data_IF_788593853469
#
_entry.id   IF_788593853469
#
_cell.length_a   1.000
_cell.length_b   1.000
_cell.length_c   1.000
_cell.angle_alpha   90.00
_cell.angle_beta   90.00
_cell.angle_gamma   90.00
#
_symmetry.space_group_name_H-M   'P 1'
#
loop_
_entity.id
_entity.type
_entity.pdbx_description
1 polymer ?
#
# COMPACT_ATOMS: atom_id res chain seq x y z
N UNK A 1 -48.50 -5.41 -58.93
CA UNK A 1 -48.06 -6.99 -58.89
C UNK A 1 -46.56 -6.67 -57.56
N UNK A 2 -46.91 -7.63 -56.45
CA UNK A 2 -46.28 -7.80 -55.35
C UNK A 2 -45.28 -7.30 -55.12
N UNK A 3 -44.58 -6.79 -54.26
CA UNK A 3 -44.19 -6.50 -53.02
C UNK A 3 -42.69 -7.55 -52.48
N UNK A 4 -42.19 -6.20 -51.78
CA UNK A 4 -41.22 -6.66 -50.54
C UNK A 4 -40.00 -5.80 -49.94
N UNK A 5 -40.38 -5.00 -48.99
CA UNK A 5 -39.41 -4.61 -47.56
C UNK A 5 -38.40 -5.67 -47.47
N UNK A 6 -37.12 -4.98 -47.42
CA UNK A 6 -36.44 -5.59 -45.78
C UNK A 6 -35.43 -4.21 -45.25
N UNK A 7 -36.50 -3.51 -44.63
CA UNK A 7 -34.99 -2.57 -44.29
C UNK A 7 -34.68 -3.39 -42.43
N UNK A 8 -33.45 -2.95 -42.17
CA UNK A 8 -33.04 -3.29 -40.51
C UNK A 8 -31.28 -2.37 -40.64
N UNK A 9 -31.05 -1.72 -39.75
CA UNK A 9 -30.99 -1.55 -38.81
C UNK A 9 -29.10 -1.57 -38.46
N UNK A 10 -28.68 -0.89 -37.77
CA UNK A 10 -27.91 -0.80 -36.33
C UNK A 10 -26.10 -0.52 -36.42
N UNK A 11 -26.10 0.63 -35.93
CA UNK A 11 -25.24 1.09 -34.91
C UNK A 11 -25.01 0.67 -33.80
N UNK A 12 -23.57 -0.39 -33.82
CA UNK A 12 -22.88 -0.78 -32.64
C UNK A 12 -21.39 -0.69 -33.58
N UNK A 13 -20.29 -0.74 -32.42
CA UNK A 13 -19.68 -0.24 -31.44
C UNK A 13 -18.34 -0.91 -30.85
N UNK A 14 -17.79 -0.44 -30.15
CA UNK A 14 -16.20 -1.00 -29.58
C UNK A 14 -15.44 -1.65 -30.75
N UNK A 15 -14.15 -1.57 -30.31
CA UNK A 15 -13.29 -2.27 -29.05
C UNK A 15 -11.88 -1.56 -29.08
N UNK A 16 -12.15 -0.76 -28.35
CA UNK A 16 -10.66 -0.51 -26.49
C UNK A 16 -9.39 0.38 -27.51
N UNK A 17 -9.43 1.37 -27.11
CA UNK A 17 -8.45 1.92 -26.34
C UNK A 17 -7.65 1.23 -25.39
N UNK A 18 -6.40 0.75 -25.58
CA UNK A 18 -5.78 -0.15 -24.49
C UNK A 18 -4.35 0.83 -24.19
N UNK A 19 -5.14 1.38 -23.75
CA UNK A 19 -3.95 2.00 -22.56
C UNK A 19 -3.06 1.10 -21.36
N UNK A 20 -2.15 0.71 -21.68
CA UNK A 20 -1.43 0.41 -20.91
C UNK A 20 -0.82 1.14 -19.64
N UNK A 21 -1.76 0.90 -18.67
CA UNK A 21 -1.27 1.82 -17.49
C UNK A 21 0.00 1.30 -17.04
N UNK A 22 1.23 1.77 -17.78
CA UNK A 22 2.86 2.00 -17.21
C UNK A 22 2.26 2.29 -15.50
N UNK A 23 2.13 0.88 -15.00
CA UNK A 23 2.54 1.26 -13.13
C UNK A 23 3.99 1.43 -13.11
N UNK A 24 3.92 2.52 -12.67
CA UNK A 24 5.56 3.07 -11.87
C UNK A 24 5.98 2.23 -11.08
N UNK A 25 7.09 1.72 -10.99
CA UNK A 25 7.44 1.18 -9.41
C UNK A 25 7.06 1.78 -8.47
N UNK A 26 6.30 1.77 -7.36
CA UNK A 26 6.14 2.03 -5.90
C UNK A 26 7.37 2.12 -5.54
N UNK A 27 7.66 2.76 -5.67
CA UNK A 27 9.19 3.60 -4.40
C UNK A 27 8.56 2.86 -3.22
N UNK A 28 9.86 2.08 -2.59
CA UNK A 28 9.63 1.60 -0.96
C UNK A 28 10.21 2.92 -0.04
N UNK A 29 9.80 3.53 0.59
CA UNK A 29 10.02 4.62 1.49
C UNK A 29 10.39 3.91 2.89
N UNK A 30 11.76 3.84 3.10
CA UNK A 30 12.10 3.27 4.55
C UNK A 30 11.96 4.51 5.91
N UNK A 31 11.73 3.43 6.29
CA UNK A 31 11.40 4.05 7.94
C UNK A 31 12.15 3.41 8.94
N UNK A 32 13.39 3.96 9.09
CA UNK A 32 14.25 3.68 10.08
C UNK A 32 13.87 3.66 11.75
N UNK A 33 14.24 3.12 12.33
CA UNK A 33 13.38 3.04 13.60
C UNK A 33 13.55 4.55 14.75
N UNK A 34 12.91 5.34 15.18
CA UNK A 34 12.86 6.64 15.67
C UNK A 34 11.50 6.40 16.82
N UNK A 35 12.14 6.21 17.87
CA UNK A 35 11.61 6.23 19.50
C UNK A 35 10.80 7.42 19.55
N UNK A 36 10.73 8.83 18.98
CA UNK A 36 10.39 9.85 19.61
C UNK A 36 9.75 10.09 18.08
N UNK A 37 9.91 10.04 17.06
CA UNK A 37 9.14 10.01 15.98
C UNK A 37 10.12 11.44 15.18
N UNK A 38 11.59 11.29 15.57
CA UNK A 38 12.28 12.60 14.85
C UNK A 38 12.29 12.21 13.37
N UNK A 39 13.18 11.43 13.04
CA UNK A 39 12.68 10.68 11.66
C UNK A 39 11.64 10.04 11.15
N UNK A 40 11.29 10.73 10.14
CA UNK A 40 10.06 10.49 9.65
C UNK A 40 9.73 10.81 7.90
N UNK A 41 9.00 10.25 7.31
CA UNK A 41 8.64 10.68 5.64
C UNK A 41 7.30 10.31 5.23
N UNK A 42 7.48 11.54 4.98
CA UNK A 42 6.12 11.60 4.20
C UNK A 42 5.85 10.98 2.74
N UNK A 43 4.59 9.91 2.79
CA UNK A 43 4.39 9.03 2.02
C UNK A 43 2.75 9.15 0.88
N UNK A 44 2.75 9.39 -0.09
CA UNK A 44 1.77 10.11 0.04
C UNK A 44 1.24 8.92 -1.18
N UNK A 45 -0.41 9.02 -0.89
CA UNK A 45 -1.16 7.68 -1.59
C UNK A 45 -1.84 8.28 -2.56
N UNK A 46 -2.17 8.17 -3.74
CA UNK A 46 -2.72 8.68 -4.68
C UNK A 46 -3.96 7.78 -4.97
N UNK A 47 -5.22 8.51 -5.72
CA UNK A 47 -5.99 6.85 -6.09
C UNK A 47 -5.68 6.51 -7.93
N UNK A 48 -6.08 5.12 -7.67
CA UNK A 48 -6.93 4.71 -7.31
C UNK A 48 -6.75 4.24 -5.92
N UNK A 49 -4.93 3.62 -5.66
CA UNK A 49 -4.58 2.31 -4.35
C UNK A 49 -4.18 3.36 -3.35
N UNK A 50 -5.52 3.12 -2.76
CA UNK A 50 -5.87 4.02 -1.25
C UNK A 50 -5.11 3.20 0.00
N UNK A 51 -3.99 2.60 -0.13
CA UNK A 51 -3.38 2.18 0.67
C UNK A 51 -1.40 2.06 0.91
N UNK A 52 -1.00 1.65 2.06
CA UNK A 52 0.32 1.48 2.07
C UNK A 52 0.71 0.46 2.30
N UNK A 53 1.74 -0.29 2.02
CA UNK A 53 2.10 -1.95 2.49
C UNK A 53 3.18 -1.48 3.23
N UNK A 54 3.16 -1.96 4.82
CA UNK A 54 4.39 -1.77 5.69
C UNK A 54 4.91 -2.94 5.53
N UNK A 55 6.51 -3.42 5.34
CA UNK A 55 7.17 -4.48 5.36
C UNK A 55 8.26 -4.54 6.48
N UNK A 56 8.57 -5.44 7.17
CA UNK A 56 10.03 -5.19 7.82
C UNK A 56 10.94 -5.65 7.27
N UNK A 57 12.04 -5.29 7.70
CA UNK A 57 13.12 -5.87 7.02
C UNK A 57 14.33 -5.53 7.85
N UNK A 58 15.64 -6.82 7.98
CA UNK A 58 15.38 -7.63 6.80
C UNK A 58 14.39 -8.39 6.88
N UNK A 59 14.03 -9.42 6.17
CA UNK A 59 12.93 -10.66 6.42
C UNK A 59 13.64 -11.94 7.10
N UNK A 60 13.81 -11.97 8.27
CA UNK A 60 14.45 -12.91 8.93
C UNK A 60 13.84 -13.71 10.09
N UNK A 61 14.32 -14.65 10.69
CA UNK A 61 13.18 -14.72 11.88
C UNK A 61 13.35 -14.16 13.33
N UNK A 62 14.26 -13.36 13.39
CA UNK A 62 14.03 -12.23 14.29
C UNK A 62 13.57 -11.17 14.15
N UNK A 63 12.70 -10.48 12.78
CA UNK A 63 12.43 -9.54 12.56
C UNK A 63 10.84 -10.25 12.12
N UNK A 64 10.52 -11.17 11.88
CA UNK A 64 9.09 -12.12 12.18
C UNK A 64 8.83 -12.14 13.46
N UNK A 65 9.61 -12.76 14.48
CA UNK A 65 9.15 -12.62 15.80
C UNK A 65 8.78 -11.38 16.85
N UNK A 66 9.22 -10.56 15.61
CA UNK A 66 9.22 -9.10 16.79
C UNK A 66 8.07 -8.07 15.97
N UNK A 67 7.16 -7.70 16.57
CA UNK A 67 6.22 -6.64 16.35
C UNK A 67 6.83 -5.42 16.00
N UNK A 68 6.20 -4.35 15.04
CA UNK A 68 6.61 -3.56 14.68
C UNK A 68 5.30 -2.20 14.54
N UNK A 69 5.51 -0.98 15.41
CA UNK A 69 4.18 -0.15 15.13
C UNK A 69 5.04 1.37 14.49
N UNK A 70 4.26 1.24 13.78
CA UNK A 70 4.30 2.91 12.87
C UNK A 70 3.36 3.58 12.91
N UNK A 71 3.84 4.77 13.57
CA UNK A 71 3.02 6.03 14.05
C UNK A 71 2.56 6.71 13.06
N UNK A 72 1.47 7.22 12.47
CA UNK A 72 0.72 8.50 11.63
C UNK A 72 0.72 9.88 12.44
N UNK A 73 1.40 10.80 11.88
CA UNK A 73 1.66 11.68 12.37
C UNK A 73 0.38 12.94 12.45
N UNK A 74 0.18 13.22 11.22
CA UNK A 74 -0.97 13.90 11.13
C UNK A 74 -2.38 12.68 11.38
N UNK A 75 -2.82 11.66 11.31
CA UNK A 75 -3.92 11.10 11.52
C UNK A 75 -3.88 10.64 12.69
N UNK A 76 -2.71 10.89 13.36
CA UNK A 76 -2.73 10.67 15.07
C UNK A 76 -2.91 9.66 15.25
N UNK A 77 -2.15 8.20 14.86
CA UNK A 77 -2.63 6.92 15.04
C UNK A 77 -1.52 5.62 15.29
N UNK A 78 -1.59 5.12 15.80
CA UNK A 78 -0.91 3.71 15.34
C UNK A 78 -1.06 2.29 14.48
N UNK A 79 -0.41 1.95 14.13
CA UNK A 79 -0.44 1.18 13.13
C UNK A 79 0.45 0.27 13.06
N UNK A 80 0.25 -1.16 13.27
CA UNK A 80 0.71 -2.06 13.43
C UNK A 80 0.91 -3.55 13.22
N UNK A 81 2.13 -3.68 12.79
CA UNK A 81 2.53 -5.26 12.18
C UNK A 81 2.73 -5.73 13.27
N UNK A 82 2.14 -7.18 13.53
CA UNK A 82 2.02 -7.98 14.63
C UNK A 82 3.23 -9.07 14.35
N UNK A 83 3.38 -9.94 15.27
CA UNK A 83 4.51 -10.80 15.61
C UNK A 83 4.09 -11.96 14.61
N UNK A 84 4.87 -12.67 14.10
CA UNK A 84 4.69 -13.61 12.87
C UNK A 84 3.96 -13.66 11.32
N UNK A 85 4.21 -12.21 11.29
CA UNK A 85 3.43 -11.29 10.10
C UNK A 85 4.39 -10.89 9.72
N UNK A 86 5.15 -10.82 8.31
CA UNK A 86 5.77 -10.00 7.64
C UNK A 86 6.13 -8.47 6.54
N UNK A 87 4.72 -8.86 6.73
CA UNK A 87 4.46 -7.36 6.13
C UNK A 87 2.83 -7.49 6.43
N UNK A 88 2.05 -5.93 6.34
CA UNK A 88 0.57 -5.87 6.38
C UNK A 88 0.20 -4.60 5.52
N UNK A 89 -0.91 -3.96 4.95
CA UNK A 89 -1.84 -3.50 4.61
C UNK A 89 -2.41 -2.71 5.05
N UNK A 90 -1.90 -1.66 5.25
CA UNK A 90 -3.10 -0.59 5.67
C UNK A 90 -3.71 0.69 4.86
N UNK A 91 -4.96 0.34 4.82
CA UNK A 91 -6.15 1.69 4.05
C UNK A 91 -5.76 2.72 4.72
N UNK A 92 -5.53 3.73 3.59
CA UNK A 92 -5.28 5.05 3.90
C UNK A 92 -5.33 6.19 2.46
N UNK A 93 -6.30 7.12 3.12
CA UNK A 93 -6.52 7.62 1.46
C UNK A 93 -5.62 9.23 1.82
N UNK A 94 -4.90 9.99 0.93
CA UNK A 94 -4.03 10.95 0.79
C UNK A 94 -2.81 10.50 1.23
N UNK A 95 -1.49 12.00 1.40
CA UNK A 95 -0.36 12.06 1.96
C UNK A 95 -0.40 12.10 3.57
N UNK A 96 0.24 11.39 4.07
CA UNK A 96 0.69 11.38 5.90
C UNK A 96 2.18 11.59 5.94
N UNK A 97 2.41 12.04 7.11
CA UNK A 97 3.90 11.53 7.92
C UNK A 97 4.05 10.40 8.64
N UNK A 98 5.09 9.20 8.63
CA UNK A 98 5.32 7.97 8.75
C UNK A 98 6.48 7.88 9.73
N UNK A 99 6.38 7.25 10.96
CA UNK A 99 7.36 7.12 11.62
C UNK A 99 7.65 5.69 12.52
N UNK A 100 8.76 4.52 11.82
CA UNK A 100 8.70 3.56 13.12
C UNK A 100 9.25 4.06 14.50
N UNK A 101 8.13 3.90 15.29
CA UNK A 101 8.63 4.04 16.59
C UNK A 101 8.64 3.11 17.76
N UNK A 102 7.94 1.97 17.70
CA UNK A 102 8.13 1.06 18.75
C UNK A 102 8.16 -0.34 18.29
N UNK A 103 9.14 -1.28 19.22
CA UNK A 103 9.43 -2.70 18.57
C UNK A 103 9.21 -3.32 19.81
N UNK A 104 8.83 -4.66 20.08
CA UNK A 104 9.44 -5.49 21.03
C UNK A 104 10.75 -6.36 20.64
N UNK A 105 11.48 -5.62 19.63
CA UNK A 105 12.91 -5.82 19.47
C UNK A 105 13.48 -5.03 18.01
N UNK A 106 13.52 -3.99 18.79
CA UNK A 106 13.98 -3.11 17.48
C UNK A 106 15.34 -3.07 17.04
N UNK A 107 16.35 -3.98 17.36
CA UNK A 107 17.71 -4.24 17.16
C UNK A 107 17.39 -5.31 16.02
N UNK A 108 16.25 -6.29 15.69
CA UNK A 108 16.26 -6.67 14.51
C UNK A 108 15.88 -6.05 13.23
N UNK A 109 15.25 -4.60 13.44
CA UNK A 109 14.89 -4.06 11.69
C UNK A 109 16.17 -3.28 11.55
N UNK A 110 16.29 -2.99 10.60
CA UNK A 110 17.02 -2.27 9.52
C UNK A 110 16.01 -0.96 9.42
N UNK A 111 14.98 -1.66 9.15
CA UNK A 111 13.63 -0.23 8.89
C UNK A 111 12.22 -1.45 8.51
N UNK A 112 11.17 -0.24 8.63
CA UNK A 112 9.97 -0.47 8.29
C UNK A 112 10.34 -0.17 6.31
N UNK A 113 9.89 -1.04 5.50
CA UNK A 113 9.96 -0.45 4.27
C UNK A 113 8.26 -0.81 3.98
N UNK A 114 8.00 0.91 3.30
CA UNK A 114 6.68 1.60 3.73
C UNK A 114 6.16 1.77 1.84
N UNK A 115 5.30 0.78 1.12
CA UNK A 115 4.97 0.94 -0.33
C UNK A 115 3.87 1.72 -0.31
N UNK A 116 3.99 2.49 -1.18
CA UNK A 116 2.41 3.11 -1.39
C UNK A 116 1.72 2.94 -2.34
N UNK A 117 0.66 3.26 -2.23
CA UNK A 117 -0.18 2.61 -3.75
C UNK A 117 -0.20 1.12 -4.32
N UNK A 118 0.13 0.52 -3.24
CA UNK A 118 0.17 -1.34 -3.29
C UNK A 118 -1.19 -1.94 -2.51
N UNK A 119 -2.84 -2.00 -3.51
CA UNK A 119 -3.47 -2.99 -2.39
C UNK A 119 -2.97 -4.45 -2.55
N UNK A 120 -2.19 -4.88 -1.83
CA UNK A 120 -1.82 -6.12 -1.77
C UNK A 120 -3.06 -6.56 -0.94
N UNK A 121 -4.20 -6.25 -1.59
CA UNK A 121 -5.06 -7.19 -0.55
C UNK A 121 -5.00 -8.70 0.32
N UNK A 122 -4.24 -9.32 -0.58
CA UNK A 122 -3.73 -10.53 -0.11
C UNK A 122 -2.63 -10.60 1.28
N UNK A 123 -2.27 -9.15 1.41
CA UNK A 123 -1.70 -9.44 3.07
C UNK A 123 -2.32 -8.78 4.20
N UNK A 124 -2.25 -9.64 5.01
CA UNK A 124 -3.19 -8.95 6.46
C UNK A 124 -2.98 -7.42 6.95
N UNK A 125 -4.05 -7.20 7.32
CA UNK A 125 -4.65 -5.98 7.46
C UNK A 125 -3.76 -5.55 8.70
N UNK A 126 -2.90 -4.19 9.07
CA UNK A 126 -2.63 -3.98 10.03
C UNK A 126 -3.07 -3.08 10.89
N UNK A 127 -2.76 -3.93 12.48
CA UNK A 127 -3.71 -3.92 13.30
C UNK A 127 -3.43 -2.20 14.54
#
# INVERSE_FOLDING_TARGET
>A
MKVKHFSRSLTAGVILSSLAALSAPAFAVDLPFSANCQNHSAIAVAAPNTGITFRKNPNSPATRAATATIFSINGMHNITIPANVVSCFYAVQGNDNYCFQASNNAAAFTNINAVANTNTAAAPNCQ
#
